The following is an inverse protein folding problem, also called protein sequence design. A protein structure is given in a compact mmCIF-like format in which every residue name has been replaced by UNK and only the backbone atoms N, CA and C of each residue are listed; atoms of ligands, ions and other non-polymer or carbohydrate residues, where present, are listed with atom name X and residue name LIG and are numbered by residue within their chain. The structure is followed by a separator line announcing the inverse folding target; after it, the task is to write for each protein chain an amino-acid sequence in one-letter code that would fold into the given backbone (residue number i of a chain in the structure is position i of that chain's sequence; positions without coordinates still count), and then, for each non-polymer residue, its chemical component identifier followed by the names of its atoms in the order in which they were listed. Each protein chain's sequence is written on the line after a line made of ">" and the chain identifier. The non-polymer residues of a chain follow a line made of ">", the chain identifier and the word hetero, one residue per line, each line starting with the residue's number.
data_IF_130402252563
#
_entry.id   IF_130402252563
#
_cell.length_a   1.000
_cell.length_b   1.000
_cell.length_c   1.000
_cell.angle_alpha   90.00
_cell.angle_beta   90.00
_cell.angle_gamma   90.00
#
_symmetry.space_group_name_H-M   'P 1'
#
loop_
_entity.id
_entity.type
_entity.pdbx_description
1 polymer ?
#
# COMPACT_ATOMS: atom_id res chain seq x y z
N UNK A 1 -2.29 -60.66 -57.30
CA UNK A 1 -2.15 -60.52 -58.35
C UNK A 1 -2.27 -59.20 -59.41
N UNK A 2 -1.17 -58.52 -59.57
CA UNK A 2 -1.52 -58.03 -60.40
C UNK A 2 -2.15 -56.32 -60.59
N UNK A 3 -1.72 -55.22 -61.03
CA UNK A 3 -0.93 -54.62 -61.18
C UNK A 3 -0.31 -53.37 -60.85
N UNK A 4 0.72 -52.27 -61.55
CA UNK A 4 1.17 -50.85 -61.01
C UNK A 4 -0.03 -50.41 -62.03
N UNK A 5 0.25 -48.86 -62.07
CA UNK A 5 0.19 -47.80 -62.39
C UNK A 5 -0.71 -46.88 -63.13
N UNK A 6 -0.50 -45.79 -62.78
CA UNK A 6 -0.05 -44.30 -62.77
C UNK A 6 -0.48 -43.41 -63.31
N UNK A 7 -0.80 -42.15 -62.83
CA UNK A 7 -0.49 -40.88 -63.84
C UNK A 7 -1.29 -39.67 -62.66
N UNK A 8 -1.11 -39.12 -61.74
CA UNK A 8 -0.92 -37.70 -61.54
C UNK A 8 -0.43 -37.07 -63.23
N UNK A 9 -0.83 -35.99 -63.79
CA UNK A 9 -1.10 -34.15 -62.91
C UNK A 9 -2.17 -33.67 -63.39
N UNK A 10 -2.76 -32.81 -62.48
CA UNK A 10 -2.69 -31.00 -62.79
C UNK A 10 -3.30 -30.31 -62.03
N UNK A 11 -2.87 -29.74 -61.16
CA UNK A 11 -3.02 -28.40 -60.75
C UNK A 11 -4.29 -27.32 -61.21
N UNK A 12 -4.95 -26.86 -60.27
CA UNK A 12 -5.44 -25.33 -60.49
C UNK A 12 -5.88 -25.11 -58.57
N UNK A 13 -5.40 -24.02 -58.03
CA UNK A 13 -4.98 -22.86 -57.93
C UNK A 13 -6.57 -22.35 -57.46
N UNK A 14 -7.09 -22.41 -56.36
CA UNK A 14 -8.50 -21.47 -55.99
C UNK A 14 -8.20 -21.48 -54.68
N UNK A 15 -7.42 -19.96 -54.28
CA UNK A 15 -7.71 -19.09 -53.02
C UNK A 15 -8.51 -18.88 -52.64
N UNK A 16 -9.50 -19.46 -51.61
CA UNK A 16 -10.59 -18.73 -51.12
C UNK A 16 -10.17 -18.57 -49.62
N UNK A 17 -10.02 -17.29 -49.23
CA UNK A 17 -9.57 -16.40 -48.27
C UNK A 17 -10.99 -16.13 -47.01
N UNK A 18 -11.51 -17.19 -46.72
CA UNK A 18 -12.57 -16.53 -45.63
C UNK A 18 -12.39 -15.60 -45.03
N UNK A 19 -12.49 -14.35 -45.05
CA UNK A 19 -12.46 -13.10 -44.40
C UNK A 19 -13.81 -13.62 -43.08
N UNK A 20 -13.50 -14.06 -41.70
CA UNK A 20 -13.85 -13.89 -40.58
C UNK A 20 -13.78 -12.62 -39.96
N UNK A 21 -14.91 -12.22 -40.04
CA UNK A 21 -15.11 -10.47 -39.14
C UNK A 21 -15.39 -11.22 -38.10
N UNK A 22 -14.60 -10.66 -37.04
CA UNK A 22 -14.93 -10.95 -35.42
C UNK A 22 -15.37 -9.19 -35.19
N UNK A 23 -17.20 -9.75 -34.89
CA UNK A 23 -17.24 -8.57 -34.07
C UNK A 23 -17.04 -8.29 -32.76
N UNK A 24 -15.82 -7.55 -32.39
CA UNK A 24 -15.58 -7.20 -31.43
C UNK A 24 -17.11 -6.60 -30.92
N UNK A 25 -17.59 -6.68 -29.98
CA UNK A 25 -18.30 -6.15 -29.45
C UNK A 25 -17.79 -5.39 -28.08
N UNK A 26 -17.90 -3.99 -28.68
CA UNK A 26 -17.30 -3.21 -27.02
C UNK A 26 -18.31 -2.76 -25.67
N UNK A 27 -18.13 -3.87 -24.86
CA UNK A 27 -18.73 -3.72 -23.74
C UNK A 27 -18.55 -2.61 -23.11
N UNK A 28 -18.98 -1.25 -23.63
CA UNK A 28 -18.33 0.13 -22.79
C UNK A 28 -19.71 -0.37 -21.18
N UNK A 29 -18.46 -1.14 -20.66
CA UNK A 29 -18.67 -1.45 -18.91
C UNK A 29 -17.73 -0.12 -18.11
N UNK A 30 -18.38 0.73 -17.65
CA UNK A 30 -17.54 1.71 -17.06
C UNK A 30 -16.39 1.34 -15.93
N UNK A 31 -15.13 0.83 -16.94
CA UNK A 31 -13.96 1.28 -16.46
C UNK A 31 -13.53 2.58 -16.18
N UNK A 32 -13.69 3.64 -15.61
CA UNK A 32 -13.09 4.44 -15.03
C UNK A 32 -11.47 3.80 -15.35
N UNK A 33 -10.63 4.11 -16.02
CA UNK A 33 -9.51 3.69 -15.41
C UNK A 33 -8.82 3.85 -14.01
N UNK A 34 -7.71 2.82 -13.26
CA UNK A 34 -7.35 3.04 -12.35
C UNK A 34 -6.19 4.61 -12.58
N UNK A 35 -6.29 5.46 -11.71
CA UNK A 35 -5.47 5.93 -11.89
C UNK A 35 -3.56 6.02 -11.49
N UNK A 36 -2.86 6.12 -12.23
CA UNK A 36 -1.50 6.41 -11.92
C UNK A 36 -1.11 5.56 -10.43
N UNK A 37 -2.01 6.19 -8.93
CA UNK A 37 -1.57 6.21 -7.56
C UNK A 37 -2.36 4.87 -7.40
N UNK A 38 -3.48 4.15 -7.79
CA UNK A 38 -4.53 2.53 -7.82
C UNK A 38 -3.18 2.01 -8.14
N UNK A 39 -3.16 1.95 -9.28
CA UNK A 39 -1.79 0.83 -10.05
C UNK A 39 -0.67 1.02 -9.27
N UNK A 40 -0.30 2.22 -8.90
CA UNK A 40 0.95 1.62 -8.05
C UNK A 40 0.76 0.88 -6.65
N UNK A 41 -0.23 1.51 -5.72
CA UNK A 41 -0.63 0.93 -4.40
C UNK A 41 -1.12 -0.12 -4.96
N UNK A 42 -1.81 -0.81 -6.14
CA UNK A 42 -1.91 -2.43 -6.16
C UNK A 42 -0.66 -3.02 -6.05
N UNK A 43 0.05 -2.39 -7.34
CA UNK A 43 1.81 -3.10 -7.26
C UNK A 43 2.37 -2.96 -5.86
N UNK A 44 2.42 -2.17 -4.58
CA UNK A 44 3.22 -2.52 -3.44
C UNK A 44 2.06 -3.08 -2.77
N UNK A 45 0.65 -2.63 -2.72
CA UNK A 45 0.14 -3.83 -1.58
C UNK A 45 0.15 -5.40 -2.38
N UNK A 46 1.23 -5.57 -3.44
CA UNK A 46 0.73 -7.06 -4.00
C UNK A 46 2.54 -7.76 -3.90
N UNK A 47 3.27 -6.65 -3.53
CA UNK A 47 4.47 -6.67 -3.24
C UNK A 47 5.07 -6.83 -1.58
N UNK A 48 4.24 -6.44 -0.98
CA UNK A 48 4.30 -6.53 0.80
C UNK A 48 4.03 -7.44 1.22
N UNK A 49 4.05 -7.54 2.87
CA UNK A 49 3.29 -8.63 3.53
C UNK A 49 2.06 -7.70 4.27
N UNK A 50 1.01 -8.79 3.97
CA UNK A 50 -0.59 -7.96 4.55
C UNK A 50 -0.43 -7.15 6.23
N UNK A 51 -1.16 -6.16 6.24
CA UNK A 51 -1.07 -6.00 7.20
C UNK A 51 -2.27 -6.49 8.00
N UNK A 52 -1.94 -7.09 9.26
CA UNK A 52 -3.03 -7.41 10.16
C UNK A 52 -3.72 -6.35 11.05
N UNK A 53 -5.28 -6.30 10.82
CA UNK A 53 -6.03 -5.06 11.31
C UNK A 53 -6.34 -5.06 12.63
N UNK A 54 -6.09 -4.39 13.17
CA UNK A 54 -7.63 -4.04 14.23
C UNK A 54 -8.29 -3.01 14.61
N UNK A 55 -9.24 -2.77 14.79
CA UNK A 55 -10.21 -1.81 15.09
C UNK A 55 -10.68 -1.32 14.22
N UNK A 56 -11.14 0.24 13.81
CA UNK A 56 -12.40 0.60 12.71
C UNK A 56 -11.47 1.61 11.84
N UNK A 57 -10.38 1.29 11.04
CA UNK A 57 -9.61 2.27 9.96
C UNK A 57 -11.11 2.80 9.18
N UNK A 58 -10.97 4.60 8.53
CA UNK A 58 -11.43 4.69 7.42
C UNK A 58 -10.17 4.18 5.98
N UNK A 59 -11.04 4.12 4.79
CA UNK A 59 -9.92 2.97 3.94
C UNK A 59 -9.00 4.39 3.89
N UNK A 60 -8.67 5.70 4.16
CA UNK A 60 -7.47 6.48 4.26
C UNK A 60 -6.87 5.96 5.13
N UNK A 61 -7.16 5.85 6.44
CA UNK A 61 -6.79 5.62 7.17
C UNK A 61 -5.79 4.05 7.21
N UNK A 62 -6.50 2.94 6.83
CA UNK A 62 -5.53 2.11 6.51
C UNK A 62 -4.47 2.35 5.51
N UNK A 63 -5.23 3.07 4.07
CA UNK A 63 -3.97 2.81 3.15
C UNK A 63 -2.90 3.46 3.75
N UNK A 64 -2.84 4.80 4.62
CA UNK A 64 -1.42 5.60 4.94
C UNK A 64 -1.10 4.84 5.86
N UNK A 65 -1.07 4.13 6.96
CA UNK A 65 -1.22 3.03 7.59
C UNK A 65 0.01 1.72 7.05
N UNK A 66 -0.59 1.27 5.85
CA UNK A 66 -0.03 0.21 5.26
C UNK A 66 1.07 0.71 4.33
N UNK A 67 1.36 2.09 3.43
CA UNK A 67 1.88 2.76 2.77
C UNK A 67 3.31 3.17 4.12
N UNK A 68 3.06 3.56 5.22
CA UNK A 68 4.05 3.88 6.25
C UNK A 68 4.86 2.64 6.47
N UNK A 69 4.45 1.25 6.88
CA UNK A 69 4.90 0.18 6.93
C UNK A 69 5.80 -0.49 5.53
N UNK A 70 5.22 -0.15 4.42
CA UNK A 70 5.84 -0.48 3.25
C UNK A 70 6.72 0.21 2.69
N UNK A 71 6.97 1.72 3.06
CA UNK A 71 7.64 2.46 2.98
C UNK A 71 9.05 2.36 3.87
N UNK A 72 8.83 1.99 5.29
CA UNK A 72 9.52 1.78 5.93
C UNK A 72 10.64 -0.01 5.48
N UNK A 73 9.89 -0.63 5.26
CA UNK A 73 10.10 -2.00 5.09
C UNK A 73 11.38 -2.06 3.79
N UNK A 74 10.42 -1.18 3.13
CA UNK A 74 11.60 -0.79 1.72
C UNK A 74 12.94 0.33 1.74
N UNK A 75 12.76 0.68 3.31
CA UNK A 75 13.92 1.65 3.38
C UNK A 75 14.06 3.13 2.77
N UNK A 76 13.14 3.07 1.68
CA UNK A 76 12.73 4.24 1.11
C UNK A 76 12.38 5.48 2.08
N UNK A 77 13.57 6.57 2.28
CA UNK A 77 13.36 7.63 3.20
C UNK A 77 12.63 8.77 2.17
N UNK A 78 12.62 9.12 1.37
CA UNK A 78 12.04 10.08 0.31
C UNK A 78 10.64 9.40 0.35
N UNK A 79 10.16 8.86 -0.01
CA UNK A 79 9.11 8.22 -0.42
C UNK A 79 7.97 8.38 1.13
N UNK A 80 8.64 7.74 2.39
CA UNK A 80 8.31 7.76 3.68
C UNK A 80 8.07 9.19 3.93
N UNK A 81 8.81 9.90 3.55
CA UNK A 81 8.95 11.54 4.09
C UNK A 81 7.60 12.10 3.45
N UNK A 82 7.74 11.68 2.05
CA UNK A 82 6.95 12.30 1.48
C UNK A 82 4.89 11.79 2.07
N UNK A 83 4.86 10.98 3.38
CA UNK A 83 3.70 10.60 3.32
C UNK A 83 3.08 11.81 4.25
N UNK A 84 4.20 12.77 4.52
CA UNK A 84 4.20 13.48 5.74
C UNK A 84 3.01 14.94 5.33
N UNK A 85 2.22 15.29 6.71
CA UNK A 85 1.61 16.62 6.76
C UNK A 85 2.58 17.85 6.24
N UNK A 86 1.35 18.11 4.88
CA UNK A 86 1.93 19.59 4.44
C UNK A 86 2.05 20.50 5.81
N UNK A 87 3.13 21.70 5.40
CA UNK A 87 3.43 22.51 6.36
C UNK A 87 4.54 21.98 7.91
N UNK A 88 4.95 21.17 7.66
CA UNK A 88 5.76 20.29 8.55
C UNK A 88 7.35 20.97 8.14
N UNK A 89 7.71 21.36 9.12
CA UNK A 89 9.67 22.08 8.62
C UNK A 89 10.15 21.06 8.15
N UNK A 90 10.62 22.04 7.35
CA UNK A 90 11.63 21.53 6.32
C UNK A 90 12.85 20.48 6.97
N UNK A 91 12.29 19.47 6.04
CA UNK A 91 13.82 18.31 6.56
C UNK A 91 13.27 17.75 7.46
N UNK A 92 12.76 18.24 8.90
CA UNK A 92 11.64 16.92 9.42
C UNK A 92 11.29 16.06 9.11
N UNK A 93 10.95 15.73 7.75
CA UNK A 93 10.51 14.80 7.51
C UNK A 93 11.16 13.68 6.73
N UNK A 94 12.08 13.68 6.31
CA UNK A 94 13.28 13.10 6.03
C UNK A 94 13.71 12.57 7.31
N UNK A 95 14.12 13.39 8.23
CA UNK A 95 15.41 13.00 9.36
C UNK A 95 14.47 11.76 9.90
N UNK A 96 13.00 12.57 10.62
CA UNK A 96 12.13 11.42 10.71
C UNK A 96 12.07 10.12 10.24
N UNK A 97 12.16 10.00 9.18
CA UNK A 97 11.80 8.82 8.18
C UNK A 97 12.91 7.79 8.46
N UNK A 98 14.17 8.71 8.41
CA UNK A 98 15.31 7.76 8.33
C UNK A 98 15.51 7.23 9.84
N UNK A 99 15.17 7.79 10.75
CA UNK A 99 15.13 7.37 11.92
C UNK A 99 13.78 5.79 12.25
N UNK A 100 12.58 6.18 11.71
CA UNK A 100 11.75 4.88 11.57
C UNK A 100 12.38 3.74 10.72
N UNK A 101 12.83 4.18 9.49
CA UNK A 101 13.39 3.36 8.95
C UNK A 101 14.70 2.29 9.60
N UNK A 102 15.42 3.09 9.94
CA UNK A 102 16.76 2.63 11.28
C UNK A 102 16.22 2.16 12.43
N UNK A 103 15.15 2.34 12.99
CA UNK A 103 14.35 1.34 13.71
C UNK A 103 13.65 0.22 13.51
N UNK A 104 12.48 0.22 12.88
CA UNK A 104 11.46 -0.63 12.65
C UNK A 104 11.33 -1.29 11.16
N UNK A 105 12.73 -0.70 10.46
CA UNK A 105 12.62 -1.32 9.33
C UNK A 105 12.67 -3.53 8.66
N UNK A 106 13.70 -3.65 9.75
CA UNK A 106 13.45 -5.21 9.88
C UNK A 106 12.54 -5.30 10.63
N UNK A 107 11.71 -5.01 11.53
CA UNK A 107 10.04 -5.54 11.60
C UNK A 107 9.01 -5.45 10.84
N UNK A 108 9.49 -4.07 10.08
CA UNK A 108 8.50 -3.44 8.89
C UNK A 108 8.44 -4.67 7.56
N UNK A 109 9.35 -5.56 7.68
CA UNK A 109 9.33 -6.34 6.43
C UNK A 109 9.04 -7.85 6.62
N UNK A 110 8.36 -7.91 8.31
CA UNK A 110 7.88 -8.83 8.36
C UNK A 110 6.32 -8.56 8.97
N UNK A 111 5.60 -9.53 9.67
CA UNK A 111 4.03 -9.39 9.98
C UNK A 111 3.86 -8.11 10.79
N UNK A 112 3.14 -7.55 10.95
CA UNK A 112 2.97 -6.01 11.27
C UNK A 112 1.39 -6.17 11.91
N UNK A 113 0.91 -5.58 13.32
CA UNK A 113 -0.26 -5.41 13.26
C UNK A 113 -0.69 -3.66 13.32
N UNK A 114 -1.76 -3.48 12.46
CA UNK A 114 -1.83 -1.92 12.95
C UNK A 114 -3.02 -1.89 13.54
N UNK A 115 -3.16 -1.17 15.21
CA UNK A 115 -4.73 -1.41 15.76
C UNK A 115 -5.17 0.11 15.38
N UNK A 116 -6.13 0.23 14.91
CA UNK A 116 -6.68 1.85 14.82
C UNK A 116 -7.66 2.40 15.96
N UNK A 117 -7.14 3.19 16.64
CA UNK A 117 -7.76 3.74 17.75
C UNK A 117 -8.38 4.97 17.74
N UNK A 118 -9.96 4.55 18.82
CA UNK A 118 -10.62 5.51 18.05
C UNK A 118 -11.68 5.76 16.59
N UNK A 119 -12.71 6.82 16.70
CA UNK A 119 -13.16 7.06 14.97
C UNK A 119 -12.02 8.01 14.02
N UNK A 120 -11.61 7.30 12.56
CA UNK A 120 -11.28 7.68 11.98
C UNK A 120 -11.27 8.37 10.86
N UNK A 121 -12.31 9.78 11.06
CA UNK A 121 -12.99 10.32 9.85
C UNK A 121 -12.62 11.66 9.55
N UNK A 122 -11.41 11.70 10.51
CA UNK A 122 -10.42 12.88 10.13
C UNK A 122 -9.40 13.07 10.31
N UNK A 123 -8.94 12.40 11.46
CA UNK A 123 -7.52 12.10 12.26
C UNK A 123 -7.75 10.80 13.02
N UNK A 124 -6.73 9.69 13.26
CA UNK A 124 -6.71 8.28 13.93
C UNK A 124 -5.54 8.09 14.38
N UNK A 125 -5.22 7.64 15.58
CA UNK A 125 -4.56 7.26 16.44
C UNK A 125 -3.93 5.50 15.61
N UNK A 126 -3.19 5.82 15.01
CA UNK A 126 -2.70 4.10 14.57
C UNK A 126 -1.44 3.24 15.15
N UNK A 127 -1.70 2.50 16.06
CA UNK A 127 -0.67 1.79 16.73
C UNK A 127 0.00 0.00 16.06
N UNK A 128 1.20 0.61 15.00
CA UNK A 128 1.97 -0.39 14.83
C UNK A 128 2.74 -1.52 15.55
N UNK A 129 2.48 -2.88 15.60
CA UNK A 129 3.36 -3.75 16.37
C UNK A 129 4.07 -4.88 15.40
N UNK A 130 5.17 -4.27 15.39
CA UNK A 130 5.87 -5.43 14.65
C UNK A 130 6.25 -6.36 15.29
N UNK A 131 6.27 -7.70 14.83
CA UNK A 131 6.11 -9.32 15.10
C UNK A 131 7.18 -9.71 15.85
N UNK A 132 8.52 -9.16 14.55
CA UNK A 132 9.53 -9.77 14.49
C UNK A 132 10.74 -9.18 15.65
N UNK A 133 10.55 -8.25 15.62
CA UNK A 133 11.32 -7.20 16.65
C UNK A 133 10.78 -6.75 18.04
N UNK A 134 9.12 -7.24 17.91
CA UNK A 134 8.87 -6.74 19.49
C UNK A 134 8.75 -5.64 19.64
N UNK A 135 8.83 -4.52 18.78
CA UNK A 135 8.91 -2.77 18.27
C UNK A 135 7.45 -2.51 18.36
N UNK A 136 7.00 -1.78 19.07
CA UNK A 136 5.54 -0.65 18.54
C UNK A 136 6.24 0.90 18.54
N UNK A 137 5.25 1.19 17.24
CA UNK A 137 5.13 2.65 17.38
C UNK A 137 4.10 2.97 16.92
N UNK A 138 3.49 4.31 17.64
CA UNK A 138 2.51 5.17 17.30
C UNK A 138 2.28 6.09 15.88
N UNK A 139 1.79 6.23 15.34
CA UNK A 139 1.44 7.02 14.20
C UNK A 139 0.31 7.80 13.98
N UNK A 140 0.33 9.22 13.91
CA UNK A 140 -0.81 9.94 13.75
C UNK A 140 -1.23 10.15 12.53
N UNK A 141 -2.40 9.72 11.98
CA UNK A 141 -3.13 9.68 10.42
C UNK A 141 -3.63 11.17 10.24
N UNK A 142 -4.12 12.17 9.57
CA UNK A 142 -5.18 12.72 9.34
C UNK A 142 -5.28 13.02 8.06
N UNK A 143 -6.33 13.98 7.72
CA UNK A 143 -6.92 14.19 6.13
C UNK A 143 -6.41 15.81 5.81
N UNK A 144 -5.77 15.63 4.64
CA UNK A 144 -5.65 16.94 4.57
C UNK A 144 -6.35 18.07 4.69
N UNK A 145 -6.89 19.48 4.28
CA UNK A 145 -6.92 21.06 4.30
C UNK A 145 -7.86 21.12 2.90
N UNK A 146 -7.54 20.23 1.89
CA UNK A 146 -8.12 20.24 0.36
C UNK A 146 -7.18 21.64 -0.22
N UNK A 147 -7.03 20.80 -1.52
CA UNK A 147 -6.17 21.54 -2.35
C UNK A 147 -4.84 20.98 -2.49
N UNK A 148 -4.46 19.54 -1.64
CA UNK A 148 -3.03 19.16 -1.66
C UNK A 148 -2.88 17.92 -2.28
N UNK A 149 -1.98 17.30 -2.41
CA UNK A 149 -1.39 16.31 -3.43
C UNK A 149 -2.07 14.96 -2.95
N UNK A 150 -2.81 14.94 -1.77
CA UNK A 150 -3.16 13.61 -1.48
C UNK A 150 -4.01 13.63 -0.13
N UNK A 151 -4.99 12.97 -0.11
CA UNK A 151 -6.50 13.11 1.01
C UNK A 151 -5.77 13.04 2.50
N UNK A 152 -5.01 11.96 2.65
CA UNK A 152 -4.53 11.83 3.89
C UNK A 152 -3.03 11.67 4.62
N UNK A 153 -2.52 11.89 5.26
CA UNK A 153 -1.16 12.12 5.80
C UNK A 153 -0.26 11.88 7.40
N UNK A 154 0.85 11.80 7.55
CA UNK A 154 1.29 10.97 9.19
C UNK A 154 1.72 12.38 9.11
N UNK A 155 1.64 12.67 10.45
CA UNK A 155 2.65 13.61 11.64
C UNK A 155 3.91 13.04 11.30
N UNK A 156 4.72 13.43 11.13
CA UNK A 156 6.34 13.09 10.85
C UNK A 156 7.21 14.38 11.35
N UNK A 157 7.03 14.49 12.84
CA UNK A 157 7.63 15.96 13.66
C UNK A 157 8.43 14.76 14.76
N UNK A 158 9.54 14.44 14.32
CA UNK A 158 10.23 13.69 15.27
C UNK A 158 11.54 12.92 14.61
N UNK A 159 12.42 14.68 14.33
CA UNK A 159 13.66 14.31 13.91
C UNK A 159 14.85 13.91 14.91
N UNK A 160 14.32 13.70 16.19
CA UNK A 160 15.32 13.11 17.05
C UNK A 160 14.97 11.78 17.30
N UNK A 161 15.88 10.50 17.66
CA UNK A 161 15.62 9.05 17.21
C UNK A 161 14.97 8.92 18.54
N UNK A 162 15.12 9.02 20.00
CA UNK A 162 14.67 9.48 21.20
C UNK A 162 13.24 9.61 20.90
N UNK A 163 12.96 10.63 20.40
CA UNK A 163 11.47 10.91 19.87
C UNK A 163 10.74 9.70 18.97
N UNK A 164 11.65 9.60 17.99
CA UNK A 164 11.16 9.03 16.91
C UNK A 164 10.74 7.19 17.00
N UNK A 165 11.47 6.64 17.88
CA UNK A 165 11.16 5.49 18.83
C UNK A 165 10.71 5.37 20.18
N UNK A 166 10.16 6.67 20.64
CA UNK A 166 9.11 6.87 21.90
C UNK A 166 7.34 5.47 21.98
N UNK A 167 7.89 4.97 22.92
CA UNK A 167 6.24 4.54 23.10
C UNK A 167 5.89 5.04 24.18
N UNK A 168 4.21 5.89 23.75
CA UNK A 168 3.87 6.45 24.85
C UNK A 168 3.11 5.20 25.91
N UNK A 169 3.02 5.79 27.18
CA UNK A 169 2.80 4.88 28.17
C UNK A 169 1.51 4.14 28.14
N UNK A 170 0.64 4.69 27.45
CA UNK A 170 -0.81 4.39 27.41
C UNK A 170 -1.26 2.99 26.63
N UNK A 171 -0.64 2.91 25.44
CA UNK A 171 0.19 1.92 24.33
C UNK A 171 -0.17 0.74 24.91
N UNK A 172 -0.75 -0.30 25.27
CA UNK A 172 -0.48 -1.48 25.42
C UNK A 172 0.23 -2.36 24.48
N UNK A 173 1.03 -3.80 25.27
CA UNK A 173 1.84 -4.57 24.77
C UNK A 173 1.08 -5.07 23.74
N UNK A 174 0.25 -5.42 23.78
CA UNK A 174 -0.63 -6.14 23.02
C UNK A 174 -1.78 -5.88 21.82
N UNK A 175 -2.22 -5.65 20.59
CA UNK A 175 -3.12 -5.43 20.20
C UNK A 175 -4.37 -6.15 20.38
N UNK A 176 -5.48 -5.26 20.63
CA UNK A 176 -6.80 -5.11 20.90
C UNK A 176 -7.02 -5.67 22.39
N UNK A 177 -5.97 -5.03 23.23
CA UNK A 177 -5.90 -5.09 24.81
C UNK A 177 -7.22 -3.97 25.20
N UNK A 178 -7.31 -2.92 24.64
CA UNK A 178 -7.91 -1.60 24.80
C UNK A 178 -9.82 -2.04 24.02
N UNK A 179 -9.78 -2.83 23.31
CA UNK A 179 -11.19 -3.01 22.03
C UNK A 179 -11.11 -1.43 21.17
N UNK A 180 -9.68 -0.88 20.73
CA UNK A 180 -9.39 -0.32 20.22
C UNK A 180 -10.18 1.45 20.31
N UNK A 181 -9.88 1.56 21.44
CA UNK A 181 -10.11 2.96 22.58
C UNK A 181 -9.23 3.25 23.01
N UNK A 182 -9.07 4.49 22.78
CA UNK A 182 -7.59 5.20 24.09
C UNK A 182 -8.53 5.94 25.24
N UNK A 183 -7.63 4.89 26.09
CA UNK A 183 -7.66 5.91 27.50
C UNK A 183 -7.67 6.73 27.67
N UNK A 184 -8.59 7.82 28.49
CA UNK A 184 -8.34 9.36 28.71
C UNK A 184 -7.11 9.42 29.82
#
# INVERSE_FOLDING_TARGET
>A
MHRRSRWEPYRRAGRAAAATAAAIGVLAGCSDLPGEEEVRYAGDYGGHEPLAVVGYPSAGTLRTAQEVVWRTADGDTAELAALAAPGTARGVPAATARNWIAAFGEGARGKVTAEFYDEGSKRQSVVLYFHATGQIKQINVRTGMGGEDRDWYVSMDEPERAAATAVPSWIPKTPGALGSRSVP
#
